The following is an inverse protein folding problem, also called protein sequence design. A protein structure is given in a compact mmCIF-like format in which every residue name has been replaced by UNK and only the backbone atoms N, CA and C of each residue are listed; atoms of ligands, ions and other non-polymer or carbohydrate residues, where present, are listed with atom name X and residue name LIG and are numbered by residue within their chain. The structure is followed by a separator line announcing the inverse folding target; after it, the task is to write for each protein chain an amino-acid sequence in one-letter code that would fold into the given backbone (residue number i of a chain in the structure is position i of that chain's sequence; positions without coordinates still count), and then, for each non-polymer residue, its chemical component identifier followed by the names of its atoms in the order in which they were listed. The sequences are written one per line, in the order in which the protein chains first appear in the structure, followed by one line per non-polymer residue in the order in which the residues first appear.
data_IF_913693395980
#
_entry.id   IF_913693395980
#
_cell.length_a   1.000
_cell.length_b   1.000
_cell.length_c   1.000
_cell.angle_alpha   90.00
_cell.angle_beta   90.00
_cell.angle_gamma   90.00
#
_symmetry.space_group_name_H-M   'P 1'
#
loop_
_entity.id
_entity.type
_entity.pdbx_description
1 polymer ?
#
# COMPACT_ATOMS: atom_id res chain seq x y z
N UNK A 1 -25.26 80.48 34.94
CA UNK A 1 -26.04 78.97 35.41
C UNK A 1 -26.19 78.53 34.17
N UNK A 2 -27.36 78.74 33.77
CA UNK A 2 -27.86 78.14 32.62
C UNK A 2 -26.84 77.50 31.46
N UNK A 3 -26.17 78.17 30.94
CA UNK A 3 -25.10 78.16 30.34
C UNK A 3 -24.21 76.84 30.36
N UNK A 4 -23.71 76.58 31.54
CA UNK A 4 -22.48 75.91 31.55
C UNK A 4 -23.76 74.32 32.26
N UNK A 5 -24.82 74.34 32.61
CA UNK A 5 -25.66 73.18 32.43
C UNK A 5 -25.77 72.97 30.67
N UNK A 6 -26.07 73.74 30.24
CA UNK A 6 -26.51 73.47 28.73
C UNK A 6 -25.14 72.86 28.13
N UNK A 7 -23.78 73.68 27.82
CA UNK A 7 -22.73 72.64 27.67
C UNK A 7 -22.30 71.57 28.25
N UNK A 8 -22.66 71.15 29.79
CA UNK A 8 -22.62 69.75 30.21
C UNK A 8 -22.85 68.70 29.75
N UNK A 9 -24.81 69.43 29.27
CA UNK A 9 -25.42 68.45 28.90
C UNK A 9 -25.23 67.80 27.59
N UNK A 10 -24.39 68.69 26.43
CA UNK A 10 -24.43 68.58 25.40
C UNK A 10 -23.00 67.73 25.59
N UNK A 11 -21.63 68.12 26.11
CA UNK A 11 -20.37 67.30 26.30
C UNK A 11 -20.80 65.91 26.75
N UNK A 12 -21.63 65.49 27.94
CA UNK A 12 -22.08 64.21 28.15
C UNK A 12 -22.90 63.61 27.00
N UNK A 13 -23.67 64.02 26.26
CA UNK A 13 -24.52 63.48 25.00
C UNK A 13 -23.07 63.05 24.10
N UNK A 14 -22.18 63.89 23.99
CA UNK A 14 -21.20 63.45 22.70
C UNK A 14 -20.42 62.27 23.33
N UNK A 15 -20.09 62.09 24.60
CA UNK A 15 -19.44 60.86 25.05
C UNK A 15 -20.63 60.02 25.47
N UNK A 16 -21.40 59.93 25.47
CA UNK A 16 -22.50 59.03 25.42
C UNK A 16 -22.62 58.22 23.92
N UNK A 17 -22.71 59.30 22.77
CA UNK A 17 -22.78 59.23 21.33
C UNK A 17 -21.56 58.27 21.09
N UNK A 18 -20.57 58.97 21.57
CA UNK A 18 -18.60 58.03 21.04
C UNK A 18 -18.73 56.33 22.28
N UNK A 19 -19.27 56.47 23.17
CA UNK A 19 -19.30 55.74 23.66
C UNK A 19 -20.10 53.99 23.47
N UNK A 20 -21.38 54.61 22.44
CA UNK A 20 -21.96 53.21 22.32
C UNK A 20 -21.55 53.04 20.77
N UNK A 21 -21.17 54.36 19.64
CA UNK A 21 -20.81 53.78 18.51
C UNK A 21 -19.41 53.28 18.26
N UNK A 22 -18.20 53.25 19.52
CA UNK A 22 -17.47 52.62 19.93
C UNK A 22 -17.92 50.99 20.22
N UNK A 23 -18.74 50.75 21.47
CA UNK A 23 -19.21 49.83 22.03
C UNK A 23 -19.75 49.08 20.44
N UNK A 24 -20.75 49.32 19.78
CA UNK A 24 -20.91 48.93 18.65
C UNK A 24 -19.95 48.29 17.49
N UNK A 25 -19.33 49.47 17.33
CA UNK A 25 -17.88 48.93 16.60
C UNK A 25 -16.66 47.81 16.49
N UNK A 26 -16.73 47.92 18.01
CA UNK A 26 -16.23 46.92 18.78
C UNK A 26 -16.84 45.08 18.51
N UNK A 27 -17.88 44.97 18.94
CA UNK A 27 -19.00 43.66 19.25
C UNK A 27 -19.24 43.52 17.34
N UNK A 28 -19.04 44.92 16.63
CA UNK A 28 -19.13 43.99 14.79
C UNK A 28 -17.72 43.19 14.43
N UNK A 29 -16.48 44.14 15.00
CA UNK A 29 -15.29 43.07 14.67
C UNK A 29 -14.83 42.63 15.24
N UNK A 30 -15.22 42.31 16.99
CA UNK A 30 -14.74 41.34 17.30
C UNK A 30 -16.10 39.67 16.76
N UNK A 31 -17.11 40.43 16.27
CA UNK A 31 -18.23 38.66 15.95
C UNK A 31 -17.29 38.66 14.19
N UNK A 32 -17.15 39.74 13.63
CA UNK A 32 -16.50 39.01 12.56
C UNK A 32 -15.22 38.28 12.64
N UNK A 33 -14.53 38.67 13.09
CA UNK A 33 -13.50 38.00 13.54
C UNK A 33 -13.67 36.55 13.77
N UNK A 34 -14.64 36.61 15.08
CA UNK A 34 -14.66 35.52 15.18
C UNK A 34 -15.17 34.25 13.88
N UNK A 35 -15.99 34.80 13.14
CA UNK A 35 -16.85 34.29 11.78
C UNK A 35 -15.93 33.53 11.40
N UNK A 36 -14.60 34.84 10.98
CA UNK A 36 -13.41 34.52 10.38
C UNK A 36 -12.69 32.78 11.06
N UNK A 37 -12.48 33.45 12.17
CA UNK A 37 -12.01 32.10 13.09
C UNK A 37 -12.41 31.07 13.18
N UNK A 38 -14.07 30.64 12.74
CA UNK A 38 -14.85 29.67 12.63
C UNK A 38 -14.74 28.98 11.33
N UNK A 39 -14.70 29.99 10.08
CA UNK A 39 -14.66 29.30 8.99
C UNK A 39 -13.04 28.72 8.79
N UNK A 40 -12.25 29.50 8.95
CA UNK A 40 -10.68 29.07 9.08
C UNK A 40 -10.22 27.54 9.61
N UNK A 41 -10.74 27.31 10.90
CA UNK A 41 -11.11 26.06 11.36
C UNK A 41 -11.37 25.06 10.77
N UNK A 42 -12.75 25.08 10.32
CA UNK A 42 -13.77 24.19 9.62
C UNK A 42 -13.16 24.10 8.28
N UNK A 43 -12.30 24.77 7.41
CA UNK A 43 -11.85 24.72 5.90
C UNK A 43 -10.47 23.99 6.27
N UNK A 44 -9.79 24.06 7.30
CA UNK A 44 -8.49 23.54 7.98
C UNK A 44 -8.64 21.73 8.14
N UNK A 45 -10.08 21.26 9.13
CA UNK A 45 -10.22 20.44 9.42
C UNK A 45 -10.78 19.41 8.64
N UNK A 46 -11.59 19.78 7.25
CA UNK A 46 -11.96 19.55 6.08
C UNK A 46 -10.83 18.83 5.29
N UNK A 47 -10.05 20.29 5.30
CA UNK A 47 -8.51 19.78 4.03
C UNK A 47 -7.72 18.90 4.99
N UNK A 48 -7.48 19.14 6.14
CA UNK A 48 -6.75 17.79 6.97
C UNK A 48 -7.53 16.24 6.67
N UNK A 49 -9.00 16.10 7.07
CA UNK A 49 -9.85 14.97 6.94
C UNK A 49 -9.49 14.79 5.50
N UNK A 50 -9.55 15.35 4.27
CA UNK A 50 -9.63 14.86 2.95
C UNK A 50 -8.24 14.06 2.92
N UNK A 51 -7.26 14.91 3.07
CA UNK A 51 -5.59 14.46 3.34
C UNK A 51 -5.50 13.06 3.56
N UNK A 52 -6.23 13.26 4.60
CA UNK A 52 -5.62 11.77 5.44
C UNK A 52 -6.29 10.48 5.10
N UNK A 53 -7.87 11.05 4.25
CA UNK A 53 -7.98 9.44 3.91
C UNK A 53 -7.64 9.77 2.66
N UNK A 54 -7.69 10.36 1.99
CA UNK A 54 -7.14 10.32 0.57
C UNK A 54 -5.38 9.39 0.46
N UNK A 55 -4.91 9.89 1.70
CA UNK A 55 -2.93 8.89 2.09
C UNK A 55 -3.55 7.73 2.51
N UNK A 56 -4.56 7.35 3.51
CA UNK A 56 -4.93 5.71 3.61
C UNK A 56 -5.86 4.99 2.70
N UNK A 57 -6.19 5.82 1.56
CA UNK A 57 -6.81 4.65 0.16
C UNK A 57 -5.26 4.64 -0.71
N UNK A 58 -4.54 5.38 -0.67
CA UNK A 58 -3.53 5.54 -1.39
C UNK A 58 -2.22 4.01 -0.64
N UNK A 59 -2.31 4.10 0.46
CA UNK A 59 -1.69 2.99 1.60
C UNK A 59 -2.33 1.56 0.98
N UNK A 60 -3.55 1.49 1.46
CA UNK A 60 -4.45 0.16 1.00
C UNK A 60 -4.15 0.11 -0.63
N UNK A 61 -4.23 0.60 -1.51
CA UNK A 61 -3.93 0.79 -3.15
C UNK A 61 -2.51 -0.19 -2.74
N UNK A 62 -1.43 0.57 -2.26
CA UNK A 62 -0.34 -0.04 -2.73
C UNK A 62 -0.21 -1.20 -1.78
N UNK A 63 -0.59 -1.34 -0.57
CA UNK A 63 -0.39 -2.58 -0.06
C UNK A 63 -1.13 -3.69 -0.38
N UNK A 64 -2.39 -3.21 -1.05
CA UNK A 64 -2.83 -4.84 -2.28
C UNK A 64 -2.08 -4.63 -3.57
N UNK A 65 -2.00 -3.94 -4.31
CA UNK A 65 -0.91 -4.07 -5.44
C UNK A 65 -0.01 -4.96 -4.95
N UNK A 66 1.08 -4.59 -3.82
CA UNK A 66 2.04 -5.49 -3.73
C UNK A 66 2.03 -6.86 -3.23
N UNK A 67 0.68 -6.34 -2.31
CA UNK A 67 0.23 -8.27 -1.95
C UNK A 67 0.28 -9.29 -3.54
N UNK A 68 -0.64 -8.01 -4.14
CA UNK A 68 -0.93 -9.12 -5.47
C UNK A 68 0.34 -9.66 -6.29
N UNK A 69 1.63 -8.65 -6.12
CA UNK A 69 2.83 -9.24 -6.88
C UNK A 69 3.85 -10.21 -6.34
N UNK A 70 3.33 -10.21 -4.98
CA UNK A 70 4.11 -11.21 -4.16
C UNK A 70 3.55 -12.98 -4.72
N UNK A 71 2.47 -13.21 -4.60
CA UNK A 71 1.12 -13.82 -4.48
C UNK A 71 1.72 -14.05 -6.33
N UNK A 72 1.41 -13.47 -7.33
CA UNK A 72 1.92 -13.77 -8.72
C UNK A 72 3.22 -14.09 -8.78
N UNK A 73 4.53 -13.49 -7.86
CA UNK A 73 5.33 -14.07 -7.92
C UNK A 73 5.32 -15.68 -7.47
N UNK A 74 5.33 -15.60 -6.49
CA UNK A 74 5.23 -16.79 -5.79
C UNK A 74 4.93 -18.02 -6.45
N UNK A 75 3.61 -17.83 -6.92
CA UNK A 75 3.09 -18.85 -7.80
C UNK A 75 3.64 -18.88 -8.73
N UNK A 76 4.01 -18.26 -9.82
CA UNK A 76 5.42 -18.48 -10.83
C UNK A 76 6.48 -19.21 -10.71
N UNK A 77 7.05 -19.28 -9.20
CA UNK A 77 8.18 -19.21 -8.52
C UNK A 77 7.58 -20.96 -8.81
N UNK A 78 6.36 -21.71 -7.88
CA UNK A 78 6.24 -22.43 -7.65
C UNK A 78 6.46 -23.65 -9.01
N UNK A 79 5.26 -22.86 -10.19
CA UNK A 79 5.36 -23.60 -11.10
C UNK A 79 6.43 -24.32 -11.62
N UNK A 80 7.37 -23.00 -11.69
CA UNK A 80 8.83 -23.48 -12.29
C UNK A 80 9.40 -24.27 -11.67
N UNK A 81 9.56 -24.89 -10.01
CA UNK A 81 10.04 -25.73 -9.36
C UNK A 81 9.52 -27.05 -10.00
N UNK A 82 8.03 -27.01 -9.82
CA UNK A 82 6.90 -28.14 -10.12
C UNK A 82 7.46 -29.06 -11.71
N UNK A 83 8.22 -27.80 -12.68
CA UNK A 83 8.25 -27.90 -14.12
C UNK A 83 9.77 -28.85 -13.66
N UNK A 84 10.35 -28.03 -13.59
CA UNK A 84 12.22 -28.47 -13.11
C UNK A 84 11.61 -29.88 -12.55
N UNK A 85 11.20 -30.01 -11.63
CA UNK A 85 10.80 -31.37 -10.75
C UNK A 85 10.44 -32.74 -11.65
N UNK A 86 9.73 -32.13 -12.37
CA UNK A 86 8.65 -32.93 -13.58
C UNK A 86 9.98 -33.91 -14.45
N UNK A 87 10.66 -32.58 -15.20
CA UNK A 87 11.67 -32.74 -16.05
C UNK A 87 12.68 -33.85 -15.55
N UNK A 88 13.80 -33.29 -14.17
CA UNK A 88 14.40 -33.94 -13.26
C UNK A 88 14.14 -35.77 -13.36
N UNK A 89 12.75 -35.85 -13.01
CA UNK A 89 12.13 -37.06 -13.00
C UNK A 89 11.86 -38.08 -14.00
N UNK A 90 11.97 -37.51 -15.36
CA UNK A 90 11.30 -37.49 -16.22
C UNK A 90 12.85 -38.45 -17.50
N UNK A 91 14.26 -37.34 -16.67
CA UNK A 91 15.22 -37.85 -17.14
C UNK A 91 15.52 -39.06 -16.72
N UNK A 92 16.05 -39.18 -14.71
CA UNK A 92 15.93 -39.97 -14.00
C UNK A 92 15.52 -41.35 -14.50
N UNK A 93 14.07 -41.38 -14.92
CA UNK A 93 13.67 -42.59 -15.23
C UNK A 93 14.05 -43.17 -16.62
N UNK A 94 14.50 -41.91 -17.63
CA UNK A 94 15.11 -42.50 -18.71
C UNK A 94 16.38 -42.71 -18.73
N UNK A 95 17.44 -42.67 -18.25
CA UNK A 95 18.48 -42.94 -17.47
C UNK A 95 18.60 -44.46 -16.97
N UNK A 96 18.08 -44.69 -16.02
CA UNK A 96 17.88 -46.01 -15.68
C UNK A 96 17.22 -47.17 -16.47
N UNK A 97 16.24 -46.46 -17.53
CA UNK A 97 15.89 -47.74 -18.74
C UNK A 97 17.28 -47.90 -19.38
N UNK A 98 17.69 -46.73 -20.03
CA UNK A 98 18.32 -46.89 -20.52
C UNK A 98 19.74 -48.10 -19.87
N UNK A 99 19.85 -47.66 -18.18
CA UNK A 99 21.42 -48.16 -18.03
C UNK A 99 20.85 -49.88 -17.76
N UNK A 100 19.43 -50.07 -17.54
CA UNK A 100 19.01 -51.34 -17.39
C UNK A 100 18.87 -51.93 -18.75
N UNK A 101 18.75 -51.28 -20.10
CA UNK A 101 18.71 -51.98 -21.27
C UNK A 101 19.99 -52.72 -21.51
N UNK A 102 21.32 -51.41 -21.04
CA UNK A 102 22.77 -51.89 -21.35
C UNK A 102 23.04 -53.12 -21.04
N UNK A 103 22.73 -52.95 -19.63
CA UNK A 103 23.08 -53.91 -18.53
C UNK A 103 22.47 -55.32 -19.49
N UNK A 104 21.06 -55.89 -19.40
CA UNK A 104 21.00 -56.68 -19.84
C UNK A 104 21.31 -56.96 -21.32
N UNK A 105 22.22 -56.27 -21.91
CA UNK A 105 22.39 -56.27 -23.82
C UNK A 105 23.73 -57.05 -23.35
N UNK A 106 24.92 -56.14 -22.45
CA UNK A 106 25.69 -57.09 -22.12
C UNK A 106 25.61 -58.25 -21.29
N UNK A 107 24.94 -58.68 -20.19
CA UNK A 107 24.89 -59.76 -19.90
C UNK A 107 24.18 -60.81 -20.98
N UNK A 108 23.61 -60.81 -21.80
CA UNK A 108 23.89 -61.53 -23.10
C UNK A 108 24.81 -61.74 -23.80
N UNK A 109 25.43 -60.88 -24.03
CA UNK A 109 26.58 -60.98 -24.74
C UNK A 109 27.77 -61.84 -24.39
N UNK A 110 27.63 -61.63 -22.43
CA UNK A 110 28.49 -62.50 -21.46
C UNK A 110 28.53 -63.88 -21.63
N UNK A 111 27.17 -64.12 -21.37
CA UNK A 111 26.47 -65.43 -21.63
C UNK A 111 26.77 -66.37 -22.76
N UNK A 112 26.63 -65.64 -24.07
CA UNK A 112 26.59 -66.18 -25.27
C UNK A 112 27.85 -66.20 -25.52
N UNK A 113 28.90 -65.48 -25.20
CA UNK A 113 30.49 -65.75 -25.09
C UNK A 113 30.81 -66.97 -24.42
N UNK A 114 30.27 -67.33 -23.42
CA UNK A 114 30.54 -68.36 -22.20
C UNK A 114 30.31 -69.73 -23.18
N UNK A 115 29.18 -69.48 -23.56
CA UNK A 115 28.57 -70.48 -23.98
C UNK A 115 29.20 -70.97 -25.36
N UNK A 116 29.69 -70.05 -25.84
CA UNK A 116 30.36 -70.80 -26.87
C UNK A 116 31.87 -71.10 -27.18
N UNK A 117 32.54 -70.64 -25.97
CA UNK A 117 33.85 -70.83 -25.32
C UNK A 117 33.80 -72.79 -24.77
N UNK A 118 32.30 -73.14 -23.55
CA UNK A 118 31.90 -74.24 -23.30
C UNK A 118 31.84 -75.31 -24.25
N UNK A 119 31.13 -75.04 -25.63
CA UNK A 119 30.98 -75.48 -26.90
C UNK A 119 32.55 -75.95 -27.25
N UNK A 120 33.52 -75.09 -27.38
CA UNK A 120 34.65 -75.83 -28.13
C UNK A 120 35.77 -76.07 -27.08
N UNK A 121 35.43 -76.18 -26.19
CA UNK A 121 36.26 -76.70 -24.88
C UNK A 121 35.72 -78.52 -24.79
N UNK A 122 34.50 -78.74 -25.22
CA UNK A 122 33.41 -79.80 -25.34
C UNK A 122 34.12 -80.58 -26.99
#
# INVERSE_FOLDING_TARGET
MTHVNASYIEVTGKIDSVNTTLTKDINTKYNTLNGKIDSVNTTLSESITTKYNTLNDRITSVNNTLTKSIETANTTLQGNIDSVNTNLIKRIDSYNSSLANYTDTESTKLSTAINNVNSTLA
#
